data_IF_611897445924
#
_entry.id   IF_611897445924
#
_cell.length_a   1.000
_cell.length_b   1.000
_cell.length_c   1.000
_cell.angle_alpha   90.00
_cell.angle_beta   90.00
_cell.angle_gamma   90.00
#
_symmetry.space_group_name_H-M   'P 1'
#
loop_
_entity.id
_entity.type
_entity.pdbx_description
1 polymer ?
#
# COMPACT_ATOMS: atom_id res chain seq x y z
N UNK A 1 15.18 38.10 9.71
CA UNK A 1 15.21 36.65 9.48
C UNK A 1 14.79 36.78 7.69
N UNK A 2 14.90 36.00 6.78
CA UNK A 2 14.45 35.60 5.53
C UNK A 2 13.12 35.93 5.57
N UNK A 3 12.21 36.34 4.69
CA UNK A 3 10.84 36.29 4.25
C UNK A 3 10.19 34.67 4.22
N UNK A 4 11.22 34.07 4.17
CA UNK A 4 11.17 32.49 3.78
C UNK A 4 12.82 31.63 4.08
N UNK A 5 12.22 30.36 4.05
CA UNK A 5 13.16 29.48 4.88
C UNK A 5 12.96 27.70 4.81
N UNK A 6 13.72 27.08 4.13
CA UNK A 6 13.74 25.92 3.96
C UNK A 6 13.81 25.01 5.69
N UNK A 7 13.26 23.90 5.75
CA UNK A 7 13.84 23.01 6.38
C UNK A 7 13.60 21.87 6.03
N UNK A 8 14.93 20.54 5.94
CA UNK A 8 14.92 19.41 5.03
C UNK A 8 14.66 18.15 6.38
N UNK A 9 14.06 17.50 6.42
CA UNK A 9 13.84 16.16 7.82
C UNK A 9 14.13 14.89 7.24
N UNK A 10 14.58 14.09 8.04
CA UNK A 10 15.08 12.73 7.50
C UNK A 10 14.09 11.66 8.41
N UNK A 11 14.02 10.68 7.91
CA UNK A 11 13.74 9.11 8.79
C UNK A 11 14.46 8.70 9.69
N UNK A 12 15.90 9.24 9.56
CA UNK A 12 17.02 8.56 10.21
C UNK A 12 17.63 9.26 11.32
N UNK A 13 16.84 10.51 11.00
CA UNK A 13 17.67 11.53 11.74
C UNK A 13 17.03 11.80 13.37
N UNK A 14 17.70 12.45 14.62
CA UNK A 14 17.35 12.49 15.34
C UNK A 14 16.95 10.94 16.42
N UNK A 15 17.69 9.92 16.31
CA UNK A 15 17.76 8.93 16.75
C UNK A 15 17.54 8.67 17.97
N UNK A 16 18.32 9.00 18.24
CA UNK A 16 18.28 9.74 20.11
C UNK A 16 17.39 9.90 20.73
N UNK A 17 16.65 11.12 20.01
CA UNK A 17 15.65 11.60 20.83
C UNK A 17 14.29 10.67 20.24
N UNK A 18 14.09 9.74 19.51
CA UNK A 18 12.80 9.26 18.98
C UNK A 18 13.53 7.65 18.19
N UNK A 19 13.54 6.68 19.50
CA UNK A 19 14.01 5.81 18.50
C UNK A 19 12.83 4.90 17.75
N UNK A 20 11.89 5.18 18.22
CA UNK A 20 10.58 4.62 17.56
C UNK A 20 10.47 4.98 16.41
N UNK A 21 11.08 5.96 15.67
CA UNK A 21 10.90 6.78 14.05
C UNK A 21 10.89 5.21 12.86
N UNK A 22 10.52 5.50 11.92
CA UNK A 22 10.16 4.66 10.77
C UNK A 22 10.20 5.56 9.99
N UNK A 23 10.26 5.04 8.80
CA UNK A 23 10.38 5.12 7.14
C UNK A 23 9.13 5.60 6.86
N UNK A 24 7.95 5.68 7.69
CA UNK A 24 6.36 6.09 7.23
C UNK A 24 6.06 7.29 8.88
N UNK A 25 6.48 7.44 9.87
CA UNK A 25 6.31 7.87 10.76
C UNK A 25 7.78 8.49 11.21
N UNK A 26 7.87 9.49 11.88
CA UNK A 26 9.36 10.21 12.17
C UNK A 26 8.65 11.87 12.65
N UNK A 27 10.06 11.94 13.60
CA UNK A 27 9.96 13.06 14.18
C UNK A 27 11.59 13.40 14.10
N UNK A 28 11.60 14.71 13.97
CA UNK A 28 13.43 15.47 13.48
C UNK A 28 13.41 16.75 14.97
N UNK A 29 13.92 16.44 15.68
CA UNK A 29 14.45 17.91 16.43
C UNK A 29 15.53 18.91 15.78
N UNK A 30 14.99 20.06 15.78
CA UNK A 30 15.41 21.31 15.53
C UNK A 30 16.75 21.81 16.17
N UNK A 31 17.62 22.29 15.36
CA UNK A 31 18.99 22.77 16.16
C UNK A 31 19.20 23.38 17.20
N UNK A 32 17.76 24.47 17.12
CA UNK A 32 17.03 25.29 18.14
C UNK A 32 15.89 25.17 17.74
N UNK A 33 15.40 26.05 18.99
CA UNK A 33 13.69 26.50 18.93
C UNK A 33 13.03 27.30 18.17
N UNK A 34 12.41 27.20 16.96
CA UNK A 34 11.74 27.75 15.77
C UNK A 34 10.43 28.97 16.65
N UNK A 35 11.04 30.09 16.56
CA UNK A 35 9.59 31.24 16.55
C UNK A 35 9.60 31.91 15.64
N UNK A 36 7.74 31.67 14.94
CA UNK A 36 7.69 32.51 13.76
C UNK A 36 7.07 33.54 14.16
N UNK A 37 7.39 34.06 15.11
CA UNK A 37 6.62 35.33 15.86
C UNK A 37 4.95 35.45 15.63
N UNK A 38 4.56 36.78 14.95
CA UNK A 38 3.03 36.84 14.68
C UNK A 38 2.86 37.36 13.24
N UNK A 39 3.45 36.62 12.65
CA UNK A 39 3.73 36.65 10.51
C UNK A 39 2.40 35.50 10.65
N UNK A 40 1.40 35.99 9.38
CA UNK A 40 1.08 35.22 8.75
C UNK A 40 1.61 33.77 8.02
N UNK A 41 2.28 33.20 8.49
CA UNK A 41 3.44 31.91 8.49
C UNK A 41 2.42 30.59 6.91
N UNK A 42 3.18 30.69 6.22
CA UNK A 42 2.79 29.18 5.02
C UNK A 42 3.62 28.55 5.75
N UNK A 43 3.86 27.38 5.11
CA UNK A 43 4.34 26.00 5.11
C UNK A 43 3.76 25.18 3.63
N UNK A 44 4.91 24.68 3.07
CA UNK A 44 4.64 23.55 2.03
C UNK A 44 5.84 22.42 1.55
N UNK A 45 5.15 21.51 1.08
CA UNK A 45 6.24 20.51 0.88
C UNK A 45 6.85 21.19 -0.61
N UNK A 46 8.29 21.13 -0.40
CA UNK A 46 9.02 21.45 -1.66
C UNK A 46 9.88 20.35 -2.30
N UNK A 47 10.27 19.21 -1.74
CA UNK A 47 10.86 18.32 -2.12
C UNK A 47 10.75 17.30 -1.06
N UNK A 48 10.10 15.89 -1.68
CA UNK A 48 9.88 14.65 -1.11
C UNK A 48 11.02 13.46 -1.91
N UNK A 49 11.52 12.51 -1.02
CA UNK A 49 13.12 11.77 -1.43
C UNK A 49 11.82 10.44 -0.40
N UNK A 50 12.02 9.29 -1.24
CA UNK A 50 11.09 8.07 -0.67
C UNK A 50 11.63 7.23 -1.63
N UNK A 51 11.99 5.76 -0.81
CA UNK A 51 12.43 4.39 -1.39
C UNK A 51 11.18 3.99 -2.11
N UNK A 52 10.98 2.99 -3.57
CA UNK A 52 9.99 2.46 -4.24
C UNK A 52 10.30 1.28 -3.96
N UNK A 53 10.61 0.22 -3.04
CA UNK A 53 10.99 -0.97 -2.58
C UNK A 53 9.87 -1.86 -1.57
N UNK A 54 8.23 -1.41 -1.81
CA UNK A 54 7.59 -2.24 -1.33
C UNK A 54 7.28 -3.45 -1.74
N UNK A 55 7.09 -4.70 -1.37
CA UNK A 55 6.26 -5.64 -1.21
C UNK A 55 4.31 -5.20 -2.47
N UNK A 56 3.85 -5.85 -3.12
CA UNK A 56 2.52 -5.35 -3.15
C UNK A 56 2.05 -7.20 -2.67
N UNK A 57 2.93 -7.90 -2.62
CA UNK A 57 2.27 -8.92 -1.56
C UNK A 57 3.42 -9.41 -0.73
N UNK A 58 2.55 -9.10 0.69
CA UNK A 58 3.52 -9.31 2.01
C UNK A 58 3.18 -10.85 2.58
N UNK A 59 4.28 -11.51 3.36
CA UNK A 59 3.84 -12.87 4.16
C UNK A 59 2.77 -12.61 4.58
N UNK A 60 1.86 -13.54 3.87
CA UNK A 60 0.76 -14.51 4.34
C UNK A 60 0.08 -13.76 3.16
N UNK A 61 -0.10 -12.15 2.85
CA UNK A 61 -1.16 -12.23 1.79
C UNK A 61 -1.30 -13.02 0.71
N UNK A 62 -0.55 -13.89 -0.09
CA UNK A 62 -0.29 -14.76 -0.81
C UNK A 62 -1.02 -16.69 -0.94
N UNK A 63 -1.58 -16.51 0.43
CA UNK A 63 -1.79 -17.57 0.95
C UNK A 63 -2.86 -17.96 0.02
N UNK A 64 -3.01 -19.26 -0.29
CA UNK A 64 -4.17 -20.38 -0.69
C UNK A 64 -4.64 -21.89 -0.37
N UNK A 65 -5.66 -22.41 -0.56
CA UNK A 65 -5.73 -23.69 -0.46
C UNK A 65 -6.34 -24.16 -1.16
N UNK A 66 -6.07 -25.11 -1.94
CA UNK A 66 -6.76 -25.71 -2.82
C UNK A 66 -7.41 -27.37 -2.00
N UNK A 67 -8.97 -27.50 -2.53
CA UNK A 67 -9.83 -28.15 -1.79
C UNK A 67 -10.29 -29.49 -2.59
N UNK A 68 -10.24 -30.73 -2.06
CA UNK A 68 -11.32 -31.53 -2.73
C UNK A 68 -12.18 -32.55 -2.22
N UNK A 69 -13.12 -32.54 -2.42
CA UNK A 69 -13.98 -33.53 -1.89
C UNK A 69 -14.11 -34.67 -2.38
N UNK A 70 -13.87 -36.03 -1.88
CA UNK A 70 -14.39 -37.16 -2.75
C UNK A 70 -15.69 -37.96 -1.29
N UNK A 71 -16.76 -38.36 -2.84
CA UNK A 71 -17.93 -38.76 -2.28
C UNK A 71 -17.50 -40.40 -2.17
N UNK A 72 -16.92 -40.63 -0.85
CA UNK A 72 -16.77 -41.64 -0.67
C UNK A 72 -18.37 -42.75 -0.14
N UNK A 73 -18.41 -43.54 0.68
CA UNK A 73 -19.11 -44.04 1.88
C UNK A 73 -19.43 -42.77 2.94
N UNK A 74 -18.40 -42.14 3.31
CA UNK A 74 -18.06 -40.50 3.64
C UNK A 74 -17.39 -39.57 3.03
N UNK A 75 -18.24 -38.56 3.07
CA UNK A 75 -17.63 -36.97 2.56
C UNK A 75 -16.18 -37.22 3.20
N UNK A 76 -14.96 -37.37 2.70
CA UNK A 76 -13.69 -37.15 2.79
C UNK A 76 -13.13 -35.38 2.10
N UNK A 77 -12.99 -34.52 3.02
CA UNK A 77 -12.05 -33.77 2.21
C UNK A 77 -10.63 -33.58 2.68
N UNK A 78 -10.25 -33.39 1.32
CA UNK A 78 -8.71 -33.08 1.59
C UNK A 78 -8.50 -31.59 1.40
N UNK A 79 -7.18 -31.34 1.93
CA UNK A 79 -6.66 -29.63 1.73
C UNK A 79 -5.21 -29.68 1.18
N UNK A 80 -5.14 -29.09 0.65
CA UNK A 80 -3.07 -28.86 0.43
C UNK A 80 -3.12 -26.87 0.30
N UNK A 81 -2.52 -26.54 1.40
CA UNK A 81 -1.78 -25.55 1.11
C UNK A 81 -0.89 -24.98 0.20
N UNK A 82 -1.15 -23.80 -0.07
CA UNK A 82 -0.13 -23.21 -1.35
C UNK A 82 0.26 -21.70 -0.71
N UNK A 83 1.56 -20.84 -0.98
CA UNK A 83 1.76 -20.11 -0.53
C UNK A 83 2.36 -19.01 -1.91
N UNK A 84 1.62 -17.95 -2.45
CA UNK A 84 2.37 -17.48 -3.59
C UNK A 84 3.76 -16.59 -2.72
N UNK A 85 5.05 -16.38 -3.50
CA UNK A 85 5.43 -16.07 -2.52
C UNK A 85 5.53 -14.62 -2.57
N UNK A 86 6.15 -13.75 -1.49
CA UNK A 86 5.73 -12.50 -1.03
C UNK A 86 7.02 -11.38 -2.40
N UNK A 87 6.60 -10.46 -3.07
CA UNK A 87 7.10 -9.90 -3.81
C UNK A 87 6.38 -8.53 -4.60
N UNK A 88 7.18 -7.97 -5.56
CA UNK A 88 6.37 -7.43 -6.54
C UNK A 88 6.02 -8.09 -7.63
N UNK A 89 4.46 -8.00 -7.76
CA UNK A 89 3.92 -8.14 -9.21
C UNK A 89 3.70 -7.18 -10.03
N UNK A 90 4.02 -6.92 -11.02
CA UNK A 90 4.05 -5.70 -11.82
C UNK A 90 2.96 -5.81 -12.74
N UNK A 91 2.96 -7.13 -12.85
CA UNK A 91 1.56 -7.67 -14.70
C UNK A 91 0.77 -8.85 -14.23
N UNK A 92 -0.15 -8.84 -14.56
CA UNK A 92 -1.52 -9.31 -14.50
C UNK A 92 -1.26 -11.00 -14.79
N UNK A 93 -0.71 -11.29 -16.35
CA UNK A 93 0.20 -11.86 -16.59
C UNK A 93 1.19 -12.80 -15.97
N UNK A 94 2.09 -11.87 -15.13
CA UNK A 94 3.30 -12.57 -14.48
C UNK A 94 2.44 -13.29 -13.35
N UNK A 95 2.04 -12.51 -12.69
CA UNK A 95 0.75 -12.83 -11.34
C UNK A 95 0.17 -14.05 -11.61
N UNK A 96 -0.66 -14.54 -12.56
CA UNK A 96 -1.11 -15.66 -12.78
C UNK A 96 -0.53 -16.81 -13.30
N UNK A 97 0.72 -16.18 -14.16
CA UNK A 97 1.25 -17.31 -14.17
C UNK A 97 2.20 -17.98 -13.05
N UNK A 98 2.74 -16.77 -11.72
CA UNK A 98 3.27 -18.01 -10.52
C UNK A 98 2.10 -18.21 -10.15
N UNK A 99 0.76 -17.99 -9.88
CA UNK A 99 -0.28 -19.07 -9.59
C UNK A 99 -0.37 -20.25 -10.33
N UNK A 100 -0.69 -20.44 -11.15
CA UNK A 100 -0.79 -21.56 -11.82
C UNK A 100 0.50 -22.60 -11.45
N UNK A 101 2.05 -21.78 -11.52
CA UNK A 101 3.22 -22.87 -11.60
C UNK A 101 3.24 -23.42 -10.49
N UNK A 102 2.29 -22.50 -9.17
CA UNK A 102 2.35 -23.10 -8.22
C UNK A 102 1.02 -24.20 -7.79
N UNK A 103 0.11 -24.00 -8.89
CA UNK A 103 -1.01 -24.96 -8.60
C UNK A 103 -0.47 -25.92 -9.41
N UNK A 104 0.06 -25.90 -10.26
CA UNK A 104 0.50 -27.22 -11.33
C UNK A 104 1.93 -28.14 -10.40
N UNK A 105 2.44 -27.55 -9.53
CA UNK A 105 3.24 -28.56 -8.44
C UNK A 105 2.92 -29.38 -7.62
N UNK A 106 1.30 -28.84 -7.57
CA UNK A 106 0.57 -29.40 -6.19
C UNK A 106 0.25 -30.91 -6.88
N UNK A 107 -0.30 -31.58 -5.66
CA UNK A 107 -0.45 -33.24 -5.97
C UNK A 107 -1.78 -34.04 -6.83
N UNK A 108 -1.17 -34.76 -7.53
CA UNK A 108 -2.30 -35.27 -8.72
C UNK A 108 -3.42 -34.75 -8.73
N UNK A 109 -4.02 -34.96 -6.91
CA UNK A 109 -5.44 -34.69 -6.92
C UNK A 109 -5.85 -33.60 -7.45
N UNK A 110 -4.96 -32.53 -7.10
CA UNK A 110 -5.99 -31.02 -7.32
C UNK A 110 -4.81 -30.62 -8.49
N UNK A 111 -4.17 -31.31 -9.25
CA UNK A 111 -3.95 -31.02 -10.61
C UNK A 111 -4.63 -31.00 -11.75
N UNK A 112 -4.70 -29.85 -12.45
CA UNK A 112 -5.74 -29.77 -13.73
C UNK A 112 -7.12 -29.57 -13.22
N UNK A 113 -7.80 -28.97 -11.83
CA UNK A 113 -8.84 -28.86 -10.95
C UNK A 113 -9.06 -27.22 -11.43
N UNK A 114 -8.15 -26.42 -10.57
CA UNK A 114 -7.87 -24.95 -10.34
C UNK A 114 -7.38 -24.29 -11.61
N UNK A 115 -7.36 -23.36 -12.05
CA UNK A 115 -6.15 -22.49 -12.98
C UNK A 115 -7.05 -20.93 -12.87
N UNK A 116 -6.17 -20.11 -12.94
CA UNK A 116 -6.53 -18.88 -13.24
C UNK A 116 -6.27 -18.33 -14.77
N UNK A 117 -6.50 -17.74 -15.22
CA UNK A 117 -6.90 -17.01 -16.73
C UNK A 117 -6.93 -15.57 -16.62
N UNK A 118 -5.75 -15.23 -17.26
CA UNK A 118 -5.81 -13.40 -17.69
C UNK A 118 -6.42 -12.76 -18.53
N UNK A 119 -7.40 -12.22 -18.42
CA UNK A 119 -8.73 -11.36 -19.67
C UNK A 119 -7.61 -10.46 -20.05
N UNK A 120 -7.23 -10.54 -21.15
CA UNK A 120 -6.55 -9.26 -21.64
C UNK A 120 -7.51 -8.78 -22.85
N UNK A 121 -7.63 -7.59 -22.99
CA UNK A 121 -6.91 -6.27 -22.75
C UNK A 121 -7.72 -5.76 -21.34
N UNK A 122 -9.04 -6.68 -21.25
CA UNK A 122 -9.80 -6.01 -19.94
C UNK A 122 -9.44 -5.93 -18.89
N UNK A 123 -8.03 -6.26 -18.26
CA UNK A 123 -7.10 -6.66 -17.02
C UNK A 123 -7.87 -7.27 -16.09
N UNK A 124 -8.72 -8.19 -16.44
CA UNK A 124 -9.61 -9.63 -15.34
C UNK A 124 -8.97 -10.35 -15.23
N UNK A 125 -9.19 -11.32 -14.54
CA UNK A 125 -9.05 -12.68 -14.49
C UNK A 125 -10.29 -13.29 -14.42
N UNK A 126 -10.22 -14.73 -14.90
CA UNK A 126 -10.85 -15.88 -14.37
C UNK A 126 -10.39 -17.01 -13.78
N UNK A 127 -11.04 -17.04 -12.76
CA UNK A 127 -10.74 -18.49 -11.58
C UNK A 127 -11.56 -19.52 -12.29
N UNK A 128 -11.22 -20.30 -12.63
CA UNK A 128 -11.64 -21.64 -13.53
C UNK A 128 -11.34 -22.74 -11.91
N UNK A 129 -12.43 -23.62 -11.93
CA UNK A 129 -12.74 -24.46 -10.44
C UNK A 129 -13.54 -25.71 -11.13
N UNK A 130 -12.87 -26.99 -11.51
CA UNK A 130 -13.92 -28.15 -11.33
C UNK A 130 -14.83 -28.22 -10.48
N UNK A 131 -15.99 -29.28 -10.55
CA UNK A 131 -17.53 -29.43 -9.64
C UNK A 131 -16.70 -30.48 -8.49
N UNK A 132 -15.42 -30.96 -7.67
CA UNK A 132 -14.91 -31.54 -7.09
C UNK A 132 -13.92 -31.08 -6.50
N UNK A 133 -13.78 -29.54 -6.23
CA UNK A 133 -12.75 -28.89 -5.86
C UNK A 133 -13.33 -27.43 -5.76
N UNK A 134 -12.89 -26.98 -4.41
CA UNK A 134 -12.86 -25.36 -4.01
C UNK A 134 -11.11 -25.08 -4.22
N UNK A 135 -11.31 -24.15 -3.64
CA UNK A 135 -10.07 -23.08 -3.66
C UNK A 135 -10.38 -22.38 -2.82
N UNK A 136 -9.80 -22.09 -1.84
CA UNK A 136 -9.37 -20.61 -0.82
C UNK A 136 -8.51 -19.75 -0.75
N UNK A 137 -8.74 -18.56 -0.57
CA UNK A 137 -7.50 -17.18 -1.29
C UNK A 137 -7.20 -16.36 -0.05
N UNK A 138 -6.28 -15.74 0.16
CA UNK A 138 -6.07 -14.49 1.63
C UNK A 138 -7.26 -13.51 0.50
N UNK A 139 -7.77 -12.85 2.22
CA UNK A 139 -8.61 -11.35 1.45
C UNK A 139 -7.99 -10.21 0.57
N UNK A 140 -6.37 -10.51 1.38
CA UNK A 140 -5.32 -9.71 -0.37
C UNK A 140 -5.76 -9.97 -1.49
N UNK A 141 -5.42 -11.19 -1.52
CA UNK A 141 -4.70 -11.84 -3.00
C UNK A 141 -6.49 -12.01 -3.73
N UNK A 142 -7.41 -11.86 -2.82
CA UNK A 142 -9.30 -11.88 -3.68
C UNK A 142 -9.09 -10.26 -3.86
N UNK A 143 -8.78 -9.62 -3.05
CA UNK A 143 -8.95 -8.07 -3.76
C UNK A 143 -7.95 -7.66 -4.99
N UNK A 144 -6.61 -7.73 -4.69
CA UNK A 144 -5.47 -7.78 -5.70
C UNK A 144 -6.17 -8.71 -7.27
N UNK A 145 -7.10 -9.33 -7.12
CA UNK A 145 -7.61 -10.11 -8.42
C UNK A 145 -8.76 -9.30 -8.91
N UNK A 146 -9.54 -8.60 -7.83
CA UNK A 146 -10.75 -8.29 -7.91
C UNK A 146 -11.88 -9.70 -8.07
N UNK A 147 -11.56 -10.76 -7.39
CA UNK A 147 -12.43 -11.60 -6.72
C UNK A 147 -13.24 -11.46 -5.88
N UNK A 148 -14.21 -11.15 -6.28
CA UNK A 148 -15.44 -11.75 -4.79
C UNK A 148 -16.18 -12.97 -4.44
N UNK A 149 -15.99 -13.05 -3.80
CA UNK A 149 -16.69 -14.54 -3.40
C UNK A 149 -17.17 -14.72 -1.72
N UNK A 150 -17.67 -16.00 -0.94
CA UNK A 150 -18.18 -16.00 0.15
C UNK A 150 -16.86 -16.34 1.40
N UNK A 151 -17.00 -15.40 2.39
CA UNK A 151 -16.14 -15.30 3.39
C UNK A 151 -15.96 -16.50 4.56
N UNK A 152 -15.47 -17.01 4.81
CA UNK A 152 -15.35 -17.96 5.76
C UNK A 152 -15.08 -17.29 6.96
N UNK A 153 -15.31 -18.17 8.39
CA UNK A 153 -15.13 -17.42 9.45
C UNK A 153 -13.27 -16.94 9.33
N UNK A 154 -12.62 -17.74 9.25
CA UNK A 154 -11.27 -17.51 9.13
C UNK A 154 -10.65 -16.36 8.08
N UNK A 155 -11.61 -15.29 7.47
CA UNK A 155 -11.08 -15.01 6.44
C UNK A 155 -11.68 -15.17 5.25
N UNK A 156 -10.79 -16.19 4.62
CA UNK A 156 -10.42 -16.58 3.05
C UNK A 156 -12.05 -16.75 2.39
N UNK A 157 -11.03 -16.31 1.48
CA UNK A 157 -12.40 -16.38 0.42
C UNK A 157 -12.46 -17.02 -0.55
N UNK A 158 -13.60 -18.10 -0.74
CA UNK A 158 -13.39 -19.40 -1.17
C UNK A 158 -14.53 -19.50 -2.36
N UNK A 159 -14.08 -19.91 -3.83
CA UNK A 159 -14.72 -20.84 -4.58
C UNK A 159 -14.50 -22.14 -4.88
N UNK A 160 -16.05 -22.79 -5.20
CA UNK A 160 -16.89 -23.66 -5.26
C UNK A 160 -16.96 -24.16 -6.52
N UNK A 161 -16.06 -25.34 -7.33
CA UNK A 161 -16.69 -26.02 -8.56
C UNK A 161 -18.20 -25.89 -8.86
N UNK A 162 -18.68 -27.03 -7.51
CA UNK A 162 -20.15 -27.56 -7.21
C UNK A 162 -20.75 -26.14 -7.43
N UNK A 163 -20.80 -24.85 -7.25
CA UNK A 163 -21.72 -23.95 -6.72
C UNK A 163 -21.85 -23.37 -8.21
N UNK A 164 -20.32 -23.09 -8.81
CA UNK A 164 -19.75 -22.47 -10.31
C UNK A 164 -18.41 -22.64 -10.88
N UNK A 165 -18.46 -23.00 -11.75
CA UNK A 165 -17.06 -23.58 -12.69
C UNK A 165 -16.13 -22.48 -12.84
N UNK A 166 -16.38 -21.41 -13.32
CA UNK A 166 -15.75 -19.82 -13.84
C UNK A 166 -16.15 -18.74 -12.77
N UNK A 167 -15.05 -18.41 -12.26
CA UNK A 167 -15.89 -16.74 -11.10
C UNK A 167 -14.97 -16.15 -12.44
N UNK A 168 -15.69 -14.97 -13.12
CA UNK A 168 -15.18 -13.96 -13.46
C UNK A 168 -14.73 -12.35 -12.51
N UNK A 169 -13.32 -12.47 -12.42
CA UNK A 169 -13.20 -10.98 -11.47
C UNK A 169 -14.37 -9.64 -11.88
N UNK A 170 -15.06 -9.37 -10.73
CA UNK A 170 -15.90 -8.40 -11.19
C UNK A 170 -15.28 -6.62 -11.28
N UNK A 171 -14.17 -6.75 -10.83
CA UNK A 171 -13.43 -5.21 -10.54
C UNK A 171 -11.97 -5.76 -11.62
N UNK A 172 -11.36 -5.04 -12.03
CA UNK A 172 -9.76 -5.01 -12.62
C UNK A 172 -8.94 -5.71 -11.89
N UNK A 173 -8.14 -6.23 -12.11
CA UNK A 173 -6.89 -6.46 -11.22
C UNK A 173 -5.78 -5.35 -10.81
N UNK A 174 -6.04 -5.15 -9.72
CA UNK A 174 -5.10 -4.11 -8.98
C UNK A 174 -4.15 -4.60 -8.16
N UNK A 175 -2.95 -4.25 -9.05
CA UNK A 175 -1.35 -4.60 -8.47
C UNK A 175 -1.41 -3.34 -7.52
N UNK A 176 -1.44 -2.38 -7.41
CA UNK A 176 -1.05 -1.53 -6.56
C UNK A 176 -1.62 -1.42 -5.36
N UNK A 177 -2.63 -2.12 -4.83
CA UNK A 177 -3.31 -2.10 -3.66
C UNK A 177 -3.68 -0.99 -2.81
N UNK A 178 -4.58 0.25 -3.67
CA UNK A 178 -4.72 1.23 -3.06
C UNK A 178 -3.49 2.52 -2.91
N UNK A 179 -1.63 1.94 -3.18
CA UNK A 179 -0.70 2.44 -3.46
C UNK A 179 0.15 3.64 -4.40
N UNK A 180 -0.94 3.59 -5.05
CA UNK A 180 -1.27 4.97 -6.45
C UNK A 180 -0.60 6.15 -5.60
N UNK A 181 -0.96 6.72 -4.53
CA UNK A 181 -0.31 7.87 -3.87
C UNK A 181 -0.46 7.53 -2.00
N UNK A 182 0.75 8.66 -1.73
CA UNK A 182 1.18 9.13 -0.37
C UNK A 182 0.85 10.27 -0.32
N UNK A 183 -0.22 9.79 1.29
CA UNK A 183 -0.57 10.83 1.99
C UNK A 183 0.14 11.57 2.98
N UNK A 184 0.86 12.83 2.94
CA UNK A 184 2.10 13.20 3.56
C UNK A 184 1.55 14.39 4.85
N UNK A 185 1.69 14.19 5.97
CA UNK A 185 1.10 15.26 6.91
C UNK A 185 2.28 15.38 7.59
N UNK A 186 2.03 16.74 8.33
CA UNK A 186 2.92 17.28 9.44
C UNK A 186 2.37 17.96 10.55
N UNK A 187 2.59 17.81 11.34
CA UNK A 187 2.17 18.74 12.55
C UNK A 187 2.35 20.37 12.44
N UNK A 188 3.26 20.89 11.78
CA UNK A 188 3.83 22.19 11.63
C UNK A 188 2.56 23.03 10.88
N UNK A 189 1.43 22.13 10.14
CA UNK A 189 0.45 22.43 9.60
C UNK A 189 -0.75 22.47 10.27
N UNK A 190 -1.46 23.71 9.83
CA UNK A 190 -2.85 23.88 10.05
C UNK A 190 -4.07 22.59 9.63
N UNK A 191 -4.68 21.78 10.56
CA UNK A 191 -5.61 21.15 10.34
C UNK A 191 -6.87 21.93 9.50
N UNK A 192 -6.85 21.33 8.24
CA UNK A 192 -8.08 21.47 6.95
C UNK A 192 -8.45 20.42 6.45
N UNK A 193 -9.83 20.61 6.21
CA UNK A 193 -10.57 19.95 5.29
C UNK A 193 -10.21 19.13 4.64
N UNK A 194 -10.14 17.99 4.67
CA UNK A 194 -9.87 16.71 3.60
C UNK A 194 -11.25 15.13 3.84
N UNK A 195 -11.58 15.63 2.55
CA UNK A 195 -12.93 14.54 2.85
C UNK A 195 -13.98 15.00 3.47
N UNK A 196 -14.36 13.79 4.36
CA UNK A 196 -14.95 13.72 5.66
C UNK A 196 -14.13 14.11 7.12
N UNK A 197 -13.24 14.66 6.99
CA UNK A 197 -12.24 14.66 8.53
C UNK A 197 -11.52 15.99 8.31
N UNK A 198 -11.15 16.88 9.25
CA UNK A 198 -10.07 17.71 9.37
C UNK A 198 -8.75 17.12 9.85
N UNK A 199 -7.48 17.10 9.46
CA UNK A 199 -6.19 16.66 9.31
C UNK A 199 -4.96 17.58 9.27
N UNK A 200 -3.80 17.36 9.25
CA UNK A 200 -2.81 18.44 8.91
C UNK A 200 -2.05 17.82 7.74
N UNK A 201 -2.56 17.78 6.44
CA UNK A 201 -2.19 17.26 5.46
C UNK A 201 -1.35 18.58 4.54
N UNK A 202 -0.03 17.71 4.56
CA UNK A 202 0.78 18.53 3.83
C UNK A 202 0.47 18.82 1.92
N UNK A 203 0.60 17.21 1.82
CA UNK A 203 0.93 16.85 0.02
C UNK A 203 -0.11 15.92 0.02
N UNK A 204 -0.55 15.43 -1.34
CA UNK A 204 -0.74 14.10 -1.88
C UNK A 204 0.09 13.66 -3.23
N UNK A 205 0.91 12.76 -2.94
CA UNK A 205 2.22 12.22 -3.92
C UNK A 205 1.72 11.31 -4.60
N UNK A 206 1.51 11.39 -6.07
CA UNK A 206 1.14 10.18 -6.93
C UNK A 206 2.74 9.24 -6.97
N UNK A 207 2.35 8.13 -6.98
CA UNK A 207 3.21 7.06 -7.05
C UNK A 207 3.57 6.55 -8.43
N UNK A 208 4.26 7.16 -9.38
CA UNK A 208 5.10 6.13 -10.02
C UNK A 208 5.13 4.82 -10.34
N UNK A 209 4.06 3.79 -11.57
CA UNK A 209 3.90 2.62 -11.59
C UNK A 209 5.77 1.78 -12.04
N UNK A 210 6.09 2.54 -12.90
CA UNK A 210 7.64 2.22 -13.65
C UNK A 210 8.63 3.44 -12.44
N UNK A 211 9.23 2.72 -11.24
CA UNK A 211 10.35 3.69 -10.90
C UNK A 211 11.58 3.13 -10.76
N UNK A 212 12.87 3.71 -10.55
CA UNK A 212 13.95 2.84 -9.64
C UNK A 212 13.41 3.02 -7.99
N UNK A 213 14.65 2.08 -7.51
CA UNK A 213 14.71 2.07 -6.20
C UNK A 213 14.15 3.13 -5.11
N UNK A 214 14.59 4.40 -5.65
CA UNK A 214 14.18 5.62 -5.22
C UNK A 214 13.72 7.06 -5.87
N UNK A 215 12.70 7.36 -5.64
CA UNK A 215 11.65 8.81 -6.28
C UNK A 215 12.40 9.80 -5.66
N UNK A 216 12.12 10.67 -6.35
CA UNK A 216 12.53 11.91 -6.18
C UNK A 216 11.51 13.20 -6.86
N UNK A 217 10.61 13.44 -5.83
CA UNK A 217 9.68 15.07 -5.74
C UNK A 217 10.43 16.10 -5.70
N UNK A 218 10.34 16.86 -6.95
CA UNK A 218 10.28 18.46 -6.62
C UNK A 218 9.37 19.20 -7.27
N UNK A 219 9.18 20.00 -6.35
CA UNK A 219 7.41 20.50 -6.42
C UNK A 219 7.92 22.43 -7.28
N UNK A 220 7.90 22.74 -8.61
CA UNK A 220 7.74 24.29 -8.68
C UNK A 220 6.57 24.46 -8.31
N UNK A 221 5.48 23.86 -7.90
CA UNK A 221 4.28 24.14 -7.61
C UNK A 221 3.65 24.18 -6.43
N UNK A 222 4.57 24.62 -5.03
CA UNK A 222 4.02 24.16 -4.11
C UNK A 222 2.79 24.52 -3.40
N UNK A 223 2.27 23.87 -2.82
CA UNK A 223 1.12 23.94 -2.32
C UNK A 223 0.92 24.70 -0.57
N UNK A 224 0.69 26.03 -0.40
CA UNK A 224 1.08 26.51 1.18
C UNK A 224 0.23 26.29 1.78
N UNK A 225 0.42 25.94 2.97
CA UNK A 225 -0.76 26.10 3.98
C UNK A 225 -0.45 26.92 5.41
N UNK A 226 -1.55 27.61 6.05
CA UNK A 226 -1.32 27.92 7.33
C UNK A 226 -0.42 27.65 8.50
N UNK A 227 0.79 27.90 8.59
CA UNK A 227 1.56 26.91 10.20
C UNK A 227 0.42 27.04 11.43
N UNK A 228 0.20 25.59 12.11
CA UNK A 228 -0.67 25.47 12.91
C UNK A 228 0.22 25.71 14.24
N UNK A 229 1.35 25.79 14.36
CA UNK A 229 1.98 26.38 15.37
C UNK A 229 3.15 26.82 15.54
N UNK A 230 3.37 28.61 16.51
CA UNK A 230 4.02 29.51 15.87
C UNK A 230 6.04 29.06 16.63
N UNK A 231 5.84 28.34 17.94
CA UNK A 231 7.04 27.50 18.39
C UNK A 231 7.04 26.25 18.36
N UNK A 232 8.22 25.85 17.97
CA UNK A 232 8.39 24.51 17.74
C UNK A 232 9.82 24.15 18.01
N UNK A 233 10.65 22.72 17.86
CA UNK A 233 11.69 22.32 18.53
C UNK A 233 11.47 21.01 17.37
N UNK A 234 10.53 20.60 17.52
CA UNK A 234 10.74 19.43 16.51
C UNK A 234 9.63 19.28 15.65
N UNK A 235 9.51 18.56 14.54
CA UNK A 235 8.86 18.36 13.32
C UNK A 235 8.20 17.00 12.86
N UNK A 236 6.93 16.51 13.20
CA UNK A 236 6.59 15.36 12.74
C UNK A 236 6.45 15.67 11.23
N UNK A 237 6.67 14.24 10.50
CA UNK A 237 6.24 13.95 9.40
C UNK A 237 6.06 12.27 9.29
N UNK A 238 3.86 11.92 9.01
CA UNK A 238 3.66 11.07 9.00
C UNK A 238 3.08 10.67 7.61
N UNK A 239 3.40 9.60 7.20
CA UNK A 239 2.96 9.30 5.30
C UNK A 239 2.26 8.04 5.24
N UNK A 240 1.27 8.04 4.88
CA UNK A 240 0.09 6.59 4.80
C UNK A 240 -0.33 6.83 3.10
N UNK A 241 -0.69 5.55 3.02
CA UNK A 241 -1.38 5.16 2.19
C UNK A 241 -2.97 6.16 1.87
N UNK A 242 -3.68 6.03 0.98
CA UNK A 242 -4.64 6.03 0.42
C UNK A 242 -6.08 5.42 1.63
N UNK A 243 -5.78 4.49 2.52
CA UNK A 243 -6.15 3.97 3.61
C UNK A 243 -5.84 4.58 5.07
N UNK A 244 -4.97 5.31 5.03
CA UNK A 244 -4.70 5.67 6.49
C UNK A 244 -3.40 5.03 6.99
N UNK A 245 -2.90 3.66 6.56
CA UNK A 245 -2.03 2.74 6.40
C UNK A 245 -1.02 3.04 6.39
N UNK A 246 0.22 2.26 7.42
CA UNK A 246 1.82 2.71 7.34
C UNK A 246 1.85 1.98 5.64
N UNK A 247 2.78 2.94 4.84
CA UNK A 247 3.41 2.55 3.53
C UNK A 247 4.37 1.53 4.03
N UNK A 248 4.40 -0.14 3.73
CA UNK A 248 5.07 -0.78 3.88
C UNK A 248 6.57 -1.22 3.20
N UNK A 249 7.39 0.19 3.49
CA UNK A 249 8.69 0.59 2.89
C UNK A 249 9.93 -0.44 3.82
N UNK A 250 10.59 -1.27 2.73
CA UNK A 250 11.41 -2.39 3.41
C UNK A 250 12.94 -2.20 3.91
N UNK A 251 12.95 -0.70 3.44
CA UNK A 251 14.25 -0.21 3.49
C UNK A 251 15.00 1.09 2.86
N UNK A 252 15.49 1.91 3.30
CA UNK A 252 16.23 2.90 3.27
C UNK A 252 15.90 4.42 3.88
N UNK A 253 15.66 5.43 3.16
CA UNK A 253 15.95 6.88 3.69
C UNK A 253 14.54 7.27 3.43
N UNK A 254 13.74 8.05 4.05
CA UNK A 254 12.68 9.43 3.42
C UNK A 254 13.17 11.13 3.49
N UNK A 255 13.03 11.09 2.77
CA UNK A 255 13.72 12.77 3.22
C UNK A 255 12.64 13.95 2.60
N UNK A 256 12.34 15.20 3.37
CA UNK A 256 11.16 15.87 3.30
C UNK A 256 11.47 16.82 3.51
N UNK A 257 11.77 18.20 2.47
CA UNK A 257 12.38 19.54 2.81
C UNK A 257 10.71 20.22 2.50
N UNK A 258 10.34 20.89 3.67
CA UNK A 258 9.48 21.87 3.84
C UNK A 258 9.63 23.58 3.64
N UNK A 259 9.18 24.32 3.02
CA UNK A 259 9.34 25.15 2.57
C UNK A 259 8.37 26.40 3.11
N UNK A 260 9.36 27.35 4.40
CA UNK A 260 8.37 28.06 5.18
C UNK A 260 8.36 29.94 4.60
N UNK A 261 7.01 30.18 4.90
CA UNK A 261 7.19 31.78 3.98
C UNK A 261 5.91 32.68 4.58
N UNK A 262 6.07 33.89 4.92
CA UNK A 262 5.45 35.00 5.08
C UNK A 262 4.44 34.79 3.93
N UNK A 263 2.88 34.75 4.22
CA UNK A 263 2.15 35.17 3.41
C UNK A 263 2.04 36.44 2.57
N UNK A 264 2.30 36.59 1.26
CA UNK A 264 2.49 37.42 0.47
C UNK A 264 0.37 38.27 0.07
N UNK A 265 0.34 39.07 0.82
CA UNK A 265 -1.19 39.83 0.34
C UNK A 265 -1.48 40.19 -0.97
#
# INVERSE_FOLDING_TARGET
>A
MSEEFYITLSSNASANFFPGNTLTHFFNTLPETLDLGTGDWEVGLAECQYPYNWYNLQPGDGDMVLIREEQLEFSTTFTYDLSLPPGRYTTTKGLVNKLNSLIAEAPSGFTGKVWFTNQSPQKKVTLSVKSDSAVGISPKLARMLGLEGQVTDEGRVIFDGLVRKEYISKHVVDLTDGLDNLWVYSDVVAHRIVGDSKVPLLRVLPVPKNSSDQLHHAFENIHYFPVGRRVFNAVEIDIRDTTGRPVPFERGQVIVTLHFRLRQR
#
